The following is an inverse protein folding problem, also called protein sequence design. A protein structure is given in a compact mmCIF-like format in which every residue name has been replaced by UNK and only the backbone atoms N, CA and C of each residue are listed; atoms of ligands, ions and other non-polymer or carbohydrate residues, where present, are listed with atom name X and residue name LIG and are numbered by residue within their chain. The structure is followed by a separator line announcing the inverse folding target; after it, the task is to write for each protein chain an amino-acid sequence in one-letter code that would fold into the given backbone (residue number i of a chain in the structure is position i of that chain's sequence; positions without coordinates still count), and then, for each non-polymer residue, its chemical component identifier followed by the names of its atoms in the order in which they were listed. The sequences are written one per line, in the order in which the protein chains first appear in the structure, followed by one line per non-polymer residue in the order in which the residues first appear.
data_IF_496867617475
#
_entry.id   IF_496867617475
#
_cell.length_a   1.000
_cell.length_b   1.000
_cell.length_c   1.000
_cell.angle_alpha   90.00
_cell.angle_beta   90.00
_cell.angle_gamma   90.00
#
_symmetry.space_group_name_H-M   'P 1'
#
loop_
_entity.id
_entity.type
_entity.pdbx_description
1 polymer ?
#
# COMPACT_ATOMS: atom_id res chain seq x y z
N UNK A 1 7.03 -4.03 15.85
CA UNK A 1 5.76 -4.18 16.15
C UNK A 1 5.35 -3.64 17.57
N UNK A 2 3.95 -3.68 17.18
CA UNK A 2 2.71 -3.21 18.39
C UNK A 2 2.37 -3.99 18.54
N UNK A 3 2.04 -4.50 19.86
CA UNK A 3 1.35 -5.63 20.18
C UNK A 3 -0.17 -5.31 20.92
N UNK A 4 -1.20 -5.97 20.94
CA UNK A 4 -2.82 -5.94 21.20
C UNK A 4 -3.28 -4.74 21.77
N UNK A 5 -4.01 -3.98 21.32
CA UNK A 5 -5.14 -3.10 21.85
C UNK A 5 -6.60 -3.45 22.08
N UNK A 6 -6.20 -4.77 22.78
CA UNK A 6 -7.68 -5.43 23.02
C UNK A 6 -8.39 -5.03 24.37
N UNK A 7 -9.69 -5.30 24.66
CA UNK A 7 -10.41 -4.90 25.42
C UNK A 7 -11.92 -4.58 24.68
N UNK A 8 -12.49 -4.47 25.84
CA UNK A 8 -14.31 -4.11 25.83
C UNK A 8 -14.32 -2.55 26.65
N UNK A 9 -15.17 -2.26 25.61
CA UNK A 9 -16.05 -0.91 26.42
C UNK A 9 -17.02 -0.49 26.40
N UNK A 10 -17.91 -0.50 27.18
CA UNK A 10 -19.50 -0.88 27.11
C UNK A 10 -19.93 -2.44 25.83
N UNK A 11 -20.90 -2.11 24.93
CA UNK A 11 -21.04 -2.93 24.34
C UNK A 11 -20.38 -2.80 22.75
N UNK A 12 -18.74 -2.08 23.19
CA UNK A 12 -17.97 -2.42 22.38
C UNK A 12 -16.49 -2.80 22.52
N UNK A 13 -16.31 -4.16 21.74
CA UNK A 13 -15.43 -5.06 21.39
C UNK A 13 -14.10 -4.91 20.48
N UNK A 14 -13.08 -4.52 20.98
CA UNK A 14 -11.80 -4.25 20.68
C UNK A 14 -11.05 -5.61 19.92
N UNK A 15 -11.16 -6.49 19.08
CA UNK A 15 -10.43 -7.83 18.41
C UNK A 15 -9.31 -7.68 18.98
N UNK A 16 -8.39 -8.91 19.23
CA UNK A 16 -7.05 -8.85 19.40
C UNK A 16 -6.40 -8.58 18.00
N UNK A 17 -5.45 -7.14 18.14
CA UNK A 17 -4.92 -6.86 17.01
C UNK A 17 -2.99 -6.26 17.04
N UNK A 18 -2.52 -7.10 16.51
CA UNK A 18 -0.76 -7.02 16.13
C UNK A 18 -0.86 -6.21 15.20
N UNK A 19 -0.34 -4.96 15.49
CA UNK A 19 -0.03 -4.35 14.17
C UNK A 19 1.85 -4.29 14.51
N UNK A 20 2.15 -4.31 12.54
CA UNK A 20 3.59 -3.94 12.55
C UNK A 20 3.63 -3.21 12.04
N UNK A 21 5.19 -2.33 11.89
CA UNK A 21 5.70 -1.49 11.56
C UNK A 21 6.87 -1.76 10.75
N UNK A 22 7.48 -1.15 9.42
CA UNK A 22 8.52 -1.33 8.74
C UNK A 22 8.59 0.21 8.13
N UNK A 23 9.86 0.46 8.75
CA UNK A 23 10.52 1.62 8.10
C UNK A 23 11.93 1.84 7.53
N UNK A 24 11.97 2.07 5.95
CA UNK A 24 13.01 2.26 5.29
C UNK A 24 13.27 3.81 4.74
N UNK A 25 14.39 4.25 4.66
CA UNK A 25 13.98 5.48 4.10
C UNK A 25 14.41 5.50 1.96
N UNK A 26 13.93 6.68 1.15
CA UNK A 26 14.08 6.14 0.05
C UNK A 26 14.14 7.22 -0.05
N UNK A 27 14.74 8.00 -2.11
CA UNK A 27 15.03 8.87 -2.20
C UNK A 27 13.98 9.00 -3.11
N UNK A 28 13.47 10.60 -3.03
CA UNK A 28 11.83 10.86 -3.18
C UNK A 28 11.65 10.91 -4.73
N UNK A 29 12.52 10.93 -5.53
CA UNK A 29 12.60 11.02 -6.94
C UNK A 29 12.50 9.69 -7.54
N UNK A 30 12.70 8.48 -6.82
CA UNK A 30 12.73 7.10 -7.02
C UNK A 30 10.75 6.20 -6.72
N UNK A 31 10.57 6.90 -5.98
CA UNK A 31 9.56 6.79 -5.00
C UNK A 31 8.33 6.63 -6.58
N UNK A 32 7.50 5.38 -6.33
CA UNK A 32 6.48 5.11 -6.96
C UNK A 32 5.33 5.11 -6.15
N UNK A 33 3.92 4.96 -7.22
CA UNK A 33 2.81 4.86 -6.65
C UNK A 33 2.46 3.80 -7.15
N UNK A 34 1.02 3.05 -7.04
CA UNK A 34 0.50 1.86 -6.86
C UNK A 34 -0.40 2.54 -7.64
N UNK A 35 -1.33 3.35 -8.59
CA UNK A 35 -2.28 3.68 -9.48
C UNK A 35 -1.34 3.19 -10.78
N UNK A 36 -2.14 2.42 -11.83
CA UNK A 36 -1.65 2.31 -12.93
C UNK A 36 -1.79 3.95 -13.83
N UNK A 37 -0.94 4.15 -14.24
CA UNK A 37 -0.55 4.85 -14.95
C UNK A 37 -0.93 5.90 -16.68
N UNK A 38 -0.90 4.53 -17.06
CA UNK A 38 -1.38 5.11 -18.74
C UNK A 38 -2.17 3.37 -19.27
N UNK A 39 -2.89 3.84 -20.13
CA UNK A 39 -3.08 2.80 -21.26
C UNK A 39 -2.05 2.30 -22.18
N UNK A 40 -2.62 0.96 -22.45
CA UNK A 40 -1.18 0.55 -23.13
C UNK A 40 -0.13 -0.15 -22.53
N UNK A 41 0.31 0.17 -21.51
CA UNK A 41 1.22 -0.55 -20.74
C UNK A 41 0.76 -2.16 -20.39
N UNK A 42 1.80 -2.96 -19.53
CA UNK A 42 1.73 -4.47 -19.89
C UNK A 42 1.65 -4.36 -17.47
N UNK A 43 0.80 -5.15 -17.53
CA UNK A 43 1.08 -5.45 -15.97
C UNK A 43 1.83 -6.88 -15.87
N UNK A 44 2.52 -7.00 -15.41
CA UNK A 44 3.51 -8.36 -15.12
C UNK A 44 3.85 -8.52 -13.06
N UNK A 45 3.56 -9.78 -12.72
CA UNK A 45 3.77 -10.32 -11.20
C UNK A 45 4.93 -10.81 -11.49
N UNK A 46 5.76 -10.32 -10.31
CA UNK A 46 6.76 -11.48 -9.86
C UNK A 46 5.94 -12.28 -8.37
N UNK A 47 6.23 -13.70 -8.41
CA UNK A 47 5.55 -14.13 -7.60
C UNK A 47 6.30 -14.79 -6.26
N UNK A 48 6.37 -15.14 -5.27
CA UNK A 48 6.49 -15.44 -4.58
C UNK A 48 6.85 -16.91 -4.67
N UNK A 49 7.80 -18.00 -4.49
CA UNK A 49 7.94 -19.08 -4.34
C UNK A 49 7.98 -18.95 -2.86
N UNK A 50 7.33 -20.91 -2.72
CA UNK A 50 7.16 -21.18 -1.44
C UNK A 50 7.60 -22.74 -1.12
N UNK A 51 8.11 -23.24 0.05
CA UNK A 51 8.45 -24.27 0.35
C UNK A 51 6.85 -25.51 0.32
N UNK A 52 7.43 -26.61 1.44
CA UNK A 52 6.27 -27.70 1.13
C UNK A 52 5.28 -27.40 2.55
N UNK A 53 5.73 -26.66 3.74
CA UNK A 53 5.20 -25.62 4.81
C UNK A 53 4.55 -24.19 4.64
N UNK A 54 4.27 -23.91 3.23
CA UNK A 54 3.69 -22.87 2.73
C UNK A 54 4.74 -21.51 3.06
N UNK A 55 5.93 -21.45 3.70
CA UNK A 55 6.55 -21.09 3.68
C UNK A 55 7.62 -20.37 2.52
N UNK A 56 8.19 -18.92 2.84
CA UNK A 56 8.67 -18.20 1.54
C UNK A 56 9.92 -18.68 1.52
N UNK A 57 10.40 -18.68 0.48
CA UNK A 57 11.89 -19.41 0.08
C UNK A 57 12.88 -18.07 0.25
N UNK A 58 13.24 -18.15 1.29
CA UNK A 58 13.93 -16.47 1.75
C UNK A 58 15.06 -15.96 0.76
N UNK A 59 15.56 -16.84 0.37
CA UNK A 59 16.95 -16.44 -0.84
C UNK A 59 16.31 -16.20 -2.00
N UNK A 60 15.27 -16.95 -2.38
CA UNK A 60 14.70 -16.26 -3.69
C UNK A 60 13.90 -15.16 -3.51
N UNK A 61 12.90 -15.29 -2.79
CA UNK A 61 12.55 -14.02 -2.20
C UNK A 61 13.04 -12.60 -2.32
N UNK A 62 14.36 -12.58 -1.52
CA UNK A 62 15.37 -11.47 -1.62
C UNK A 62 16.14 -11.17 -2.82
N UNK A 63 16.36 -12.41 -3.79
CA UNK A 63 16.83 -12.20 -5.07
C UNK A 63 15.53 -11.61 -5.90
N UNK A 64 14.41 -11.85 -5.70
CA UNK A 64 13.22 -11.02 -6.45
C UNK A 64 12.72 -9.60 -6.24
N UNK A 65 13.28 -9.51 -5.05
CA UNK A 65 12.74 -7.98 -4.67
C UNK A 65 13.84 -7.17 -4.62
N UNK A 66 15.13 -7.48 -4.86
CA UNK A 66 16.89 -6.93 -5.40
C UNK A 66 15.91 -6.66 -7.24
N UNK A 67 15.66 -7.66 -7.30
CA UNK A 67 15.24 -7.55 -8.93
C UNK A 67 14.65 -6.30 -9.24
N UNK A 68 13.59 -6.61 -8.63
CA UNK A 68 12.05 -5.29 -8.82
C UNK A 68 12.81 -3.90 -8.02
N UNK A 69 13.77 -4.00 -6.96
CA UNK A 69 13.99 -3.02 -6.72
C UNK A 69 15.23 -2.02 -8.21
N UNK A 70 15.63 -2.80 -8.44
CA UNK A 70 16.86 -2.93 -9.67
C UNK A 70 16.00 -1.76 -10.58
N UNK A 71 14.75 -2.86 -11.29
CA UNK A 71 13.91 -2.11 -11.93
C UNK A 71 13.17 -0.58 -11.85
N UNK A 72 13.17 -0.74 -10.39
CA UNK A 72 12.35 0.74 -10.34
C UNK A 72 13.49 2.31 -10.40
N UNK A 73 14.68 1.51 -9.89
CA UNK A 73 15.93 2.46 -10.09
C UNK A 73 16.36 3.03 -11.52
N UNK A 74 16.15 1.71 -12.62
CA UNK A 74 16.19 2.06 -13.72
C UNK A 74 15.06 2.94 -14.60
N UNK A 75 14.12 2.90 -13.94
CA UNK A 75 12.73 3.78 -14.14
C UNK A 75 12.21 2.67 -15.57
N UNK A 76 12.60 1.38 -15.03
CA UNK A 76 11.56 0.53 -15.89
C UNK A 76 9.72 0.18 -15.30
N UNK A 77 9.91 0.58 -14.53
CA UNK A 77 8.38 0.15 -13.68
C UNK A 77 7.95 1.77 -13.10
N UNK A 78 6.20 1.48 -14.04
CA UNK A 78 5.53 3.32 -13.63
C UNK A 78 4.60 2.64 -12.62
N UNK A 79 4.50 1.79 -12.29
CA UNK A 79 3.43 1.28 -10.67
C UNK A 79 3.91 0.27 -10.21
N UNK A 80 3.75 -0.09 -8.84
CA UNK A 80 3.79 -1.28 -8.38
C UNK A 80 2.82 -1.70 -7.31
N UNK A 81 2.50 -2.41 -6.64
CA UNK A 81 1.55 -2.68 -5.94
C UNK A 81 1.97 -4.52 -5.31
N UNK A 82 1.84 -4.59 -4.18
CA UNK A 82 2.21 -6.18 -3.72
C UNK A 82 0.47 -6.69 -3.53
N UNK A 83 0.68 -8.17 -3.69
CA UNK A 83 -0.57 -8.89 -3.70
C UNK A 83 -1.18 -9.07 -2.62
N UNK A 84 -2.29 -8.80 -2.91
CA UNK A 84 -3.43 -8.46 -1.98
C UNK A 84 -3.91 -9.92 -0.71
N UNK A 85 -5.08 -9.78 0.50
CA UNK A 85 -5.41 -11.01 0.42
C UNK A 85 -6.22 -11.74 -0.29
N UNK A 86 -7.17 -11.04 -1.21
CA UNK A 86 -8.10 -11.32 -2.03
C UNK A 86 -7.78 -11.79 -3.37
N UNK A 87 -6.00 -12.01 -3.51
CA UNK A 87 -5.14 -12.03 -4.55
C UNK A 87 -4.85 -11.14 -5.66
N UNK A 88 -4.68 -11.69 -6.76
CA UNK A 88 -4.08 -10.73 -8.08
C UNK A 88 -5.54 -9.72 -8.48
N UNK A 89 -6.64 -9.98 -8.39
CA UNK A 89 -7.96 -9.05 -8.99
C UNK A 89 -8.04 -8.43 -7.81
N UNK A 90 -8.13 -8.23 -6.42
CA UNK A 90 -8.04 -7.55 -5.64
C UNK A 90 -6.95 -6.37 -6.05
N UNK A 91 -5.86 -7.18 -6.27
CA UNK A 91 -4.46 -5.59 -6.12
C UNK A 91 -4.58 -4.87 -7.25
N UNK A 92 -5.05 -5.36 -8.45
CA UNK A 92 -5.22 -5.18 -9.98
C UNK A 92 -6.39 -3.83 -10.25
N UNK A 93 -7.37 -4.59 -9.13
CA UNK A 93 -8.35 -3.49 -8.88
C UNK A 93 -8.38 -2.43 -8.27
N UNK A 94 -7.55 -2.43 -7.32
CA UNK A 94 -6.94 -0.91 -6.27
C UNK A 94 -6.28 -0.34 -7.26
N UNK A 95 -5.20 -0.59 -7.98
CA UNK A 95 -4.38 -0.24 -8.90
C UNK A 95 -5.30 0.51 -9.96
N UNK A 96 -6.13 -0.56 -10.78
CA UNK A 96 -7.37 0.29 -11.52
C UNK A 96 -7.82 1.53 -10.91
N UNK A 97 -8.78 1.67 -9.80
CA UNK A 97 -9.63 2.47 -9.41
C UNK A 97 -8.68 4.03 -8.73
N UNK A 98 -7.36 3.94 -9.06
CA UNK A 98 -6.81 5.42 -8.64
C UNK A 98 -6.82 6.32 -9.63
N UNK A 99 -6.78 5.86 -11.33
CA UNK A 99 -6.88 6.72 -12.60
C UNK A 99 -7.51 6.27 -13.27
N UNK A 100 -8.70 5.66 -12.71
CA UNK A 100 -10.11 4.50 -13.79
C UNK A 100 -9.51 3.92 -14.89
N UNK A 101 -8.12 3.37 -14.61
CA UNK A 101 -7.87 2.63 -16.37
C UNK A 101 -8.01 1.29 -15.72
N UNK A 102 -8.56 0.26 -16.70
CA UNK A 102 -9.36 -0.88 -16.88
C UNK A 102 -7.52 -1.59 -17.33
N UNK A 103 -8.35 -3.02 -17.24
CA UNK A 103 -7.17 -3.79 -17.62
C UNK A 103 -7.93 -5.20 -18.14
N UNK A 104 -7.09 -5.86 -19.40
CA UNK A 104 -7.94 -6.54 -20.30
C UNK A 104 -6.64 -7.48 -19.54
N UNK A 105 -6.73 -8.86 -18.66
CA UNK A 105 -6.50 -9.65 -18.45
C UNK A 105 -6.01 -11.26 -19.00
N UNK A 106 -4.84 -11.47 -19.03
CA UNK A 106 -3.94 -12.40 -19.64
C UNK A 106 -5.07 -13.74 -19.96
N UNK A 107 -5.27 -13.98 -20.85
CA UNK A 107 -6.22 -15.48 -21.11
C UNK A 107 -5.44 -16.54 -20.20
N UNK A 108 -4.62 -16.97 -20.08
CA UNK A 108 -3.97 -17.83 -19.83
C UNK A 108 -3.77 -17.72 -17.57
N UNK A 109 -4.76 -16.57 -17.26
CA UNK A 109 -4.59 -16.85 -16.20
C UNK A 109 -5.82 -17.76 -15.77
N UNK A 110 -5.61 -18.58 -14.48
CA UNK A 110 -6.33 -19.39 -14.03
C UNK A 110 -6.97 -19.04 -12.79
N UNK A 111 -8.26 -19.25 -12.62
CA UNK A 111 -9.46 -18.57 -11.29
C UNK A 111 -8.20 -19.12 -10.08
N UNK A 112 -7.36 -19.98 -9.86
CA UNK A 112 -6.46 -19.97 -8.73
C UNK A 112 -5.15 -18.79 -8.83
N UNK A 113 -4.68 -18.45 -10.35
CA UNK A 113 -4.18 -17.58 -10.21
C UNK A 113 -4.38 -15.92 -9.89
N UNK A 114 -5.74 -15.84 -10.31
CA UNK A 114 -6.58 -14.43 -10.07
C UNK A 114 -6.65 -14.48 -8.16
N UNK A 115 -7.21 -15.27 -7.45
CA UNK A 115 -8.03 -15.21 -6.45
C UNK A 115 -6.90 -15.51 -5.21
N UNK A 116 -6.36 -16.27 -5.96
CA UNK A 116 -5.03 -17.21 -4.37
C UNK A 116 -4.42 -15.63 -4.34
N UNK A 117 -3.42 -15.86 -2.89
CA UNK A 117 -2.95 -14.24 -2.27
C UNK A 117 -1.63 -15.21 -1.90
N UNK A 118 -0.76 -14.96 -3.08
CA UNK A 118 0.94 -15.51 -3.10
C UNK A 118 1.53 -14.25 -2.02
N UNK A 119 1.06 -14.13 -1.17
CA UNK A 119 1.59 -12.81 0.03
C UNK A 119 2.99 -12.64 -0.52
N UNK A 120 3.38 -11.37 -0.53
CA UNK A 120 4.48 -10.91 -0.64
C UNK A 120 4.70 -11.21 -2.08
N UNK A 121 4.52 -11.36 -3.28
CA UNK A 121 4.18 -11.19 -4.99
C UNK A 121 3.84 -9.67 -4.82
N UNK A 122 4.55 -9.07 -6.14
CA UNK A 122 4.59 -7.78 -6.28
C UNK A 122 3.83 -7.45 -8.07
N UNK A 123 2.73 -7.17 -8.11
CA UNK A 123 2.02 -6.28 -9.50
C UNK A 123 3.11 -5.20 -9.62
N UNK A 124 3.47 -5.33 -11.53
CA UNK A 124 4.25 -4.29 -11.68
C UNK A 124 3.91 -3.77 -12.85
N UNK A 125 3.18 -2.27 -13.37
CA UNK A 125 2.90 -1.73 -14.70
C UNK A 125 4.31 -1.32 -14.72
N UNK A 126 4.28 -1.70 -16.77
CA UNK A 126 5.92 -1.80 -17.18
C UNK A 126 5.40 -1.94 -18.75
N UNK A 127 6.35 -0.60 -19.43
CA UNK A 127 5.78 -0.35 -20.96
C UNK A 127 6.45 -1.94 -21.79
N UNK A 128 7.35 -2.64 -20.99
CA UNK A 128 7.95 -3.81 -22.11
C UNK A 128 7.79 -5.32 -20.57
N UNK A 129 7.68 -6.41 -21.44
CA UNK A 129 7.79 -7.78 -20.79
C UNK A 129 8.73 -7.92 -20.12
N UNK A 130 8.86 -8.41 -18.96
CA UNK A 130 9.83 -8.72 -17.86
C UNK A 130 10.50 -10.19 -17.83
N UNK A 131 11.63 -10.72 -18.29
CA UNK A 131 12.42 -12.33 -17.78
C UNK A 131 11.96 -12.03 -16.70
N UNK A 132 11.26 -13.72 -16.46
CA UNK A 132 11.33 -14.47 -15.16
C UNK A 132 9.48 -13.58 -14.50
N UNK A 133 9.19 -12.54 -14.86
CA UNK A 133 7.62 -12.37 -14.56
C UNK A 133 6.22 -13.04 -15.11
N UNK A 134 5.19 -13.21 -14.37
CA UNK A 134 4.46 -13.78 -14.85
C UNK A 134 3.37 -12.29 -15.74
N UNK A 135 2.57 -12.42 -17.11
CA UNK A 135 2.19 -11.97 -17.57
C UNK A 135 0.48 -11.54 -16.73
N UNK A 136 0.54 -10.75 -16.52
CA UNK A 136 -0.90 -10.44 -15.88
C UNK A 136 -2.12 -10.03 -16.47
N UNK A 137 -2.09 -8.77 -17.79
CA UNK A 137 -2.62 -7.96 -18.46
C UNK A 137 -2.23 -7.13 -19.11
N UNK A 138 -3.09 -6.30 -19.94
CA UNK A 138 -2.62 -4.88 -20.73
C UNK A 138 -3.89 -4.13 -20.73
N UNK A 139 -3.10 -3.01 -19.77
CA UNK A 139 -3.98 -1.86 -19.59
C UNK A 139 -4.84 -0.99 -20.50
N UNK A 140 -5.64 -0.22 -19.84
CA UNK A 140 -6.56 -0.05 -21.70
C UNK A 140 -7.76 0.60 -21.33
N UNK A 141 -8.96 -0.05 -21.56
CA UNK A 141 -9.86 0.43 -21.41
C UNK A 141 -10.70 0.69 -19.73
N UNK A 142 -12.10 1.58 -19.73
CA UNK A 142 -12.92 1.62 -18.52
C UNK A 142 -13.30 0.82 -17.87
N UNK A 143 -12.74 -0.60 -18.06
CA UNK A 143 -13.26 -2.14 -17.93
C UNK A 143 -12.62 -3.22 -17.14
N UNK A 144 -12.56 -4.35 -17.15
CA UNK A 144 -11.90 -5.38 -16.61
C UNK A 144 -12.63 -6.13 -17.40
N UNK A 145 -11.41 -6.71 -18.14
CA UNK A 145 -11.73 -7.66 -19.22
C UNK A 145 -11.37 -8.85 -18.77
N UNK A 146 -11.79 -10.21 -18.07
CA UNK A 146 -11.81 -11.43 -17.37
C UNK A 146 -12.90 -12.79 -18.27
N UNK A 147 -11.77 -13.49 -18.96
CA UNK A 147 -12.22 -14.75 -19.46
C UNK A 147 -13.72 -14.60 -20.43
N UNK A 148 -13.50 -12.88 -21.30
CA UNK A 148 -14.75 -13.11 -21.82
C UNK A 148 -15.74 -12.04 -21.14
N UNK A 149 -15.91 -12.04 -19.96
CA UNK A 149 -16.38 -11.18 -19.06
C UNK A 149 -15.74 -9.61 -18.75
N UNK A 150 -17.06 -8.59 -19.36
CA UNK A 150 -16.73 -7.30 -19.32
C UNK A 150 -17.10 -6.56 -18.03
N UNK A 151 -16.81 -5.92 -17.01
CA UNK A 151 -17.06 -5.36 -15.86
C UNK A 151 -16.65 -3.93 -16.08
N UNK A 152 -17.21 -3.26 -15.97
CA UNK A 152 -17.23 -1.56 -16.03
C UNK A 152 -16.63 -1.03 -14.36
N UNK A 153 -15.55 -0.16 -14.86
CA UNK A 153 -14.85 0.27 -13.71
C UNK A 153 -15.25 1.16 -12.70
N UNK A 154 -16.41 1.59 -13.22
CA UNK A 154 -17.36 2.75 -12.29
C UNK A 154 -18.26 1.59 -11.90
N UNK A 155 -18.91 0.76 -12.34
CA UNK A 155 -19.75 -0.45 -11.33
C UNK A 155 -18.94 -0.85 -10.59
N UNK A 156 -17.35 -1.69 -10.60
CA UNK A 156 -16.60 -1.86 -10.06
C UNK A 156 -16.13 -1.55 -8.28
N UNK A 157 -15.90 0.08 -8.67
CA UNK A 157 -15.13 1.16 -7.85
C UNK A 157 -16.69 1.35 -7.03
N UNK A 158 -17.97 1.29 -7.40
CA UNK A 158 -19.04 2.29 -6.66
C UNK A 158 -19.49 0.68 -5.39
N UNK A 159 -19.58 -0.17 -5.95
CA UNK A 159 -19.42 -1.62 -5.60
C UNK A 159 -18.15 -2.04 -4.24
N UNK A 160 -17.23 -1.80 -4.37
CA UNK A 160 -16.05 -1.38 -3.78
C UNK A 160 -15.94 -0.19 -2.51
N UNK A 161 -16.84 0.94 -2.87
CA UNK A 161 -16.85 2.06 -1.84
C UNK A 161 -17.65 1.70 -0.56
N UNK A 162 -19.37 1.13 -1.59
CA UNK A 162 -20.43 1.17 -1.21
C UNK A 162 -20.76 0.00 0.97
N UNK A 163 -19.83 -0.59 1.02
CA UNK A 163 -19.74 -1.44 2.10
C UNK A 163 -19.58 -0.21 3.62
N UNK A 164 -18.80 0.82 3.67
CA UNK A 164 -18.24 1.35 4.28
C UNK A 164 -18.95 2.91 4.09
N UNK A 165 -19.66 3.11 3.44
CA UNK A 165 -20.10 4.59 3.23
C UNK A 165 -21.21 4.85 3.93
N UNK A 166 -21.59 4.64 4.87
CA UNK A 166 -22.72 4.73 5.94
C UNK A 166 -21.65 5.24 6.83
N UNK A 167 -20.90 4.63 7.33
CA UNK A 167 -19.40 4.69 8.39
C UNK A 167 -18.40 5.83 7.98
N UNK A 168 -18.04 5.67 6.99
CA UNK A 168 -16.77 6.51 6.56
C UNK A 168 -17.51 6.79 5.11
N UNK A 169 -17.83 8.04 4.83
CA UNK A 169 -18.35 8.41 3.52
C UNK A 169 -17.22 8.94 2.68
N UNK A 170 -17.24 8.57 1.57
CA UNK A 170 -16.45 8.82 0.68
C UNK A 170 -16.28 10.80 0.54
N UNK A 171 -17.37 11.47 0.45
CA UNK A 171 -17.42 12.37 0.49
C UNK A 171 -17.76 13.42 1.61
N UNK A 172 -16.42 14.00 2.11
CA UNK A 172 -16.84 15.00 3.19
C UNK A 172 -17.94 15.66 2.66
N UNK A 173 -19.00 16.22 3.97
CA UNK A 173 -19.64 17.25 3.84
C UNK A 173 -19.41 18.99 2.93
N UNK A 174 -20.39 19.76 2.60
CA UNK A 174 -20.07 20.92 2.01
C UNK A 174 -19.52 21.22 2.75
N UNK A 175 -17.90 22.04 2.86
CA UNK A 175 -17.82 22.94 3.49
C UNK A 175 -18.30 24.62 3.21
N UNK A 176 -18.03 25.20 3.76
CA UNK A 176 -18.63 26.66 3.95
C UNK A 176 -18.08 27.94 3.10
N UNK A 177 -16.67 27.25 3.74
CA UNK A 177 -15.47 28.40 3.54
C UNK A 177 -14.07 27.35 3.48
N UNK A 178 -13.71 28.15 2.56
CA UNK A 178 -12.34 27.37 2.21
C UNK A 178 -11.52 27.25 3.05
N UNK A 179 -10.62 26.40 3.40
CA UNK A 179 -9.70 26.47 4.64
C UNK A 179 -8.64 27.27 4.51
N UNK A 180 -8.32 27.95 5.62
CA UNK A 180 -6.82 28.70 5.13
C UNK A 180 -5.97 27.91 5.17
N UNK A 181 -4.83 28.92 4.24
CA UNK A 181 -3.38 27.70 3.95
C UNK A 181 -2.78 28.64 4.60
N UNK A 182 -1.76 28.20 5.00
CA UNK A 182 -0.40 28.29 6.28
C UNK A 182 0.45 28.08 5.37
N UNK A 183 1.60 28.87 5.41
CA UNK A 183 2.98 29.13 4.99
C UNK A 183 3.48 29.33 5.47
N UNK A 184 4.73 28.67 5.94
CA UNK A 184 5.59 28.91 6.74
C UNK A 184 6.97 29.37 6.27
N UNK A 185 7.33 30.97 6.08
CA UNK A 185 8.26 31.46 4.76
C UNK A 185 9.65 31.71 5.75
N UNK A 186 9.66 31.90 7.00
CA UNK A 186 10.67 32.28 7.74
C UNK A 186 11.20 31.10 8.86
N UNK A 187 12.16 30.64 8.74
CA UNK A 187 12.42 29.79 10.14
C UNK A 187 13.18 31.07 10.87
N UNK A 188 12.31 30.65 11.92
CA UNK A 188 12.64 31.42 13.45
C UNK A 188 13.64 30.23 14.05
N UNK A 189 14.73 30.18 14.50
CA UNK A 189 15.44 29.45 15.09
C UNK A 189 15.78 30.11 16.30
N UNK A 190 14.89 29.66 17.41
CA UNK A 190 15.09 30.35 18.79
C UNK A 190 16.26 29.04 19.63
N UNK A 191 17.53 29.91 19.76
CA UNK A 191 18.70 29.05 19.99
C UNK A 191 18.27 29.36 21.75
N UNK A 192 18.70 28.38 23.01
CA UNK A 192 18.54 29.23 24.28
C UNK A 192 19.79 29.86 24.86
N UNK A 193 19.49 30.78 25.40
CA UNK A 193 20.51 31.37 26.22
C UNK A 193 21.09 30.86 26.99
N UNK A 194 20.74 29.88 27.91
CA UNK A 194 21.60 29.16 28.75
C UNK A 194 21.56 27.61 28.37
N UNK A 195 22.97 27.68 28.12
CA UNK A 195 23.41 25.98 28.00
C UNK A 195 23.94 25.21 28.72
N UNK A 196 23.26 23.82 28.90
CA UNK A 196 23.79 23.03 30.13
C UNK A 196 24.34 21.98 28.99
N UNK A 197 25.70 21.50 29.85
CA UNK A 197 25.99 19.97 29.06
C UNK A 197 25.35 18.97 29.54
N UNK A 198 24.61 18.65 29.91
CA UNK A 198 23.89 17.88 30.26
C UNK A 198 22.39 18.14 30.95
N UNK A 199 21.59 18.81 30.38
CA UNK A 199 19.67 18.90 30.68
C UNK A 199 19.56 18.12 31.39
N UNK A 200 18.69 18.69 32.64
CA UNK A 200 17.94 17.87 33.19
C UNK A 200 16.04 17.46 32.40
N UNK A 201 15.80 16.37 32.48
CA UNK A 201 14.55 16.46 32.18
C UNK A 201 13.62 15.82 33.10
N UNK A 202 12.23 16.50 33.18
CA UNK A 202 11.25 15.88 34.03
C UNK A 202 9.90 15.12 33.16
N UNK A 203 10.03 13.81 33.81
CA UNK A 203 9.00 12.92 32.91
C UNK A 203 7.75 12.47 34.01
N UNK A 204 6.98 13.29 33.98
CA UNK A 204 5.68 12.96 34.68
C UNK A 204 5.19 11.54 34.36
N UNK A 205 4.73 11.08 35.27
CA UNK A 205 4.38 9.52 35.14
C UNK A 205 2.63 9.65 35.74
N UNK A 206 1.47 9.45 35.06
CA UNK A 206 0.53 9.34 35.32
C UNK A 206 -0.25 7.97 35.14
N UNK A 207 -1.66 7.61 35.80
CA UNK A 207 -2.35 6.29 35.57
C UNK A 207 -2.79 6.50 34.57
N UNK A 208 -2.29 5.41 33.38
CA UNK A 208 -2.39 5.95 31.81
C UNK A 208 -1.17 6.13 31.08
N UNK A 209 -0.13 6.58 31.28
CA UNK A 209 1.00 6.69 30.60
C UNK A 209 1.82 5.58 30.33
N UNK A 210 2.01 6.26 28.79
CA UNK A 210 2.88 5.11 28.40
C UNK A 210 4.04 5.66 27.36
N UNK A 211 5.17 4.68 27.66
CA UNK A 211 6.82 5.00 27.31
C UNK A 211 7.47 6.05 27.94
N UNK A 212 7.33 5.91 29.06
CA UNK A 212 8.20 6.98 30.15
C UNK A 212 9.47 6.37 30.50
N UNK A 213 8.95 4.56 30.29
CA UNK A 213 10.74 3.88 30.32
C UNK A 213 11.49 4.47 28.95
N UNK A 214 10.77 4.77 27.60
CA UNK A 214 11.63 4.68 26.65
C UNK A 214 11.92 6.33 26.44
N UNK A 215 11.26 6.94 27.24
CA UNK A 215 11.31 8.60 27.16
C UNK A 215 12.60 8.46 28.35
N UNK A 216 12.70 7.67 29.19
CA UNK A 216 13.83 8.16 30.34
C UNK A 216 15.23 7.44 29.61
N UNK A 217 15.40 6.86 28.90
CA UNK A 217 16.77 6.35 28.12
C UNK A 217 17.30 6.97 27.06
#
# INVERSE_FOLDING_TARGET
GKDSMSGSFNDLDVPPTLTSFAVAPVKADKDISQEIKKAGSKLVMFTVKRDENDLPKFDELKKMYDTVHQLILDGKVLSASVVKGFGLVETVSKMSFGNMIGVEFDKNLTNDMLFYAPLGSIVLEVEEEIDGAVTVGTTGSDAFTVGGVNIPLSEAAEVWKKPLEKVFPTKAGHFTSEPETFSYDKRNITVATEKFAKPRVFIPVFPGTNCEYDSAK
#
